data_IF_380808768008
#
_entry.id   IF_380808768008
#
_cell.length_a   1.000
_cell.length_b   1.000
_cell.length_c   1.000
_cell.angle_alpha   90.00
_cell.angle_beta   90.00
_cell.angle_gamma   90.00
#
_symmetry.space_group_name_H-M   'P 1'
#
loop_
_entity.id
_entity.type
_entity.pdbx_description
1 polymer ?
#
# COMPACT_ATOMS: atom_id res chain seq x y z
N UNK A 1 -4.89 -15.84 -15.22
CA UNK A 1 -4.48 -15.18 -13.31
C UNK A 1 -6.56 -15.17 -13.22
N UNK A 2 -6.36 -15.62 -11.88
CA UNK A 2 -7.80 -15.31 -11.24
C UNK A 2 -8.22 -14.19 -10.92
N UNK A 3 -9.66 -13.67 -10.95
CA UNK A 3 -10.16 -12.70 -10.44
C UNK A 3 -9.58 -12.10 -9.44
N UNK A 4 -9.42 -13.07 -8.19
CA UNK A 4 -8.26 -12.57 -6.88
C UNK A 4 -7.19 -11.69 -7.05
N UNK A 5 -6.38 -12.32 -8.00
CA UNK A 5 -4.80 -12.23 -8.50
C UNK A 5 -4.99 -10.63 -8.91
N UNK A 6 -5.98 -10.41 -10.34
CA UNK A 6 -6.51 -9.40 -11.07
C UNK A 6 -6.56 -8.30 -9.84
N UNK A 7 -7.79 -8.30 -8.68
CA UNK A 7 -7.86 -7.72 -7.31
C UNK A 7 -6.77 -6.86 -6.65
N UNK A 8 -6.37 -8.03 -6.07
CA UNK A 8 -4.87 -7.96 -5.46
C UNK A 8 -3.74 -7.33 -6.27
N UNK A 9 -3.53 -7.29 -7.39
CA UNK A 9 -2.60 -6.46 -8.41
C UNK A 9 -2.67 -5.20 -8.54
N UNK A 10 -4.51 -4.85 -8.31
CA UNK A 10 -4.80 -3.99 -8.39
C UNK A 10 -4.87 -3.04 -7.28
N UNK A 11 -5.24 -3.77 -6.22
CA UNK A 11 -5.02 -3.34 -5.04
C UNK A 11 -4.04 -2.97 -4.64
N UNK A 12 -2.45 -3.75 -5.16
CA UNK A 12 -1.11 -3.16 -4.51
C UNK A 12 -1.09 -1.94 -5.26
N UNK A 13 -1.30 -2.06 -6.67
CA UNK A 13 -0.71 -0.46 -7.23
C UNK A 13 -1.22 0.33 -6.64
N UNK A 14 -2.89 0.86 -6.36
CA UNK A 14 -3.23 1.71 -5.20
C UNK A 14 -2.10 1.82 -4.32
N UNK A 15 -1.97 1.49 -3.35
CA UNK A 15 -1.09 1.02 -2.01
C UNK A 15 0.21 1.84 -2.77
N UNK A 16 0.73 1.79 -3.65
CA UNK A 16 2.07 2.16 -4.26
C UNK A 16 1.57 3.41 -4.50
N UNK A 17 0.56 4.16 -4.95
CA UNK A 17 0.58 4.97 -5.83
C UNK A 17 0.28 6.08 -4.43
N UNK A 18 -0.38 5.49 -3.21
CA UNK A 18 -0.64 6.38 -1.77
C UNK A 18 0.40 6.73 -1.20
N UNK A 19 1.30 5.34 -0.73
CA UNK A 19 2.45 5.48 -0.50
C UNK A 19 3.52 6.67 -1.11
N UNK A 20 3.23 6.73 -2.60
CA UNK A 20 4.10 7.75 -3.42
C UNK A 20 3.64 9.31 -2.86
N UNK A 21 2.44 9.37 -2.86
CA UNK A 21 1.50 10.84 -2.47
C UNK A 21 2.20 10.84 -1.67
N UNK A 22 1.92 10.19 -0.36
CA UNK A 22 2.16 10.45 1.21
C UNK A 22 3.60 10.89 1.66
N UNK A 23 4.67 9.97 0.57
CA UNK A 23 6.43 10.46 0.73
C UNK A 23 6.21 12.24 0.00
N UNK A 24 5.56 12.81 -0.79
CA UNK A 24 5.13 13.81 -1.78
C UNK A 24 5.05 14.20 -0.29
N UNK A 25 4.00 14.68 -0.27
CA UNK A 25 3.47 15.38 1.30
C UNK A 25 3.85 15.35 1.76
N UNK A 26 5.28 14.69 2.51
CA UNK A 26 6.03 14.43 3.47
C UNK A 26 7.26 15.63 2.76
N UNK A 27 7.87 15.42 1.74
CA UNK A 27 8.90 16.25 0.98
C UNK A 27 7.71 17.55 0.98
N UNK A 28 7.14 18.25 0.80
CA UNK A 28 6.06 19.19 0.28
C UNK A 28 5.70 20.06 1.80
N UNK A 29 5.25 19.70 2.74
CA UNK A 29 4.79 19.76 3.87
C UNK A 29 5.25 19.63 5.21
N UNK A 30 6.28 18.72 5.64
CA UNK A 30 6.85 18.21 6.55
C UNK A 30 6.61 16.68 6.89
N UNK A 31 6.84 16.72 8.06
CA UNK A 31 6.25 15.53 8.83
C UNK A 31 5.35 15.48 9.93
N UNK A 32 4.26 15.23 9.55
CA UNK A 32 3.28 15.48 10.78
C UNK A 32 2.46 13.65 11.82
N UNK A 33 1.87 13.84 12.68
CA UNK A 33 1.46 12.63 13.28
C UNK A 33 0.47 12.04 12.25
N UNK A 34 -0.04 12.57 11.73
CA UNK A 34 -1.37 11.91 10.43
C UNK A 34 -0.36 11.25 9.58
N UNK A 35 0.67 11.95 8.95
CA UNK A 35 1.37 11.51 7.88
C UNK A 35 2.32 10.28 8.50
N UNK A 36 2.49 10.28 9.62
CA UNK A 36 3.25 9.21 10.71
C UNK A 36 2.43 7.72 10.51
N UNK A 37 1.34 8.09 10.72
CA UNK A 37 -0.13 7.13 10.96
C UNK A 37 -0.23 6.45 9.65
N UNK A 38 -0.44 7.46 8.57
CA UNK A 38 -0.83 6.97 7.15
C UNK A 38 0.29 6.44 6.47
N UNK A 39 1.42 6.37 6.62
CA UNK A 39 2.37 5.14 6.78
C UNK A 39 2.36 4.35 7.00
N UNK A 40 2.10 4.24 8.64
CA UNK A 40 1.66 2.48 9.55
C UNK A 40 0.64 2.04 8.36
N UNK A 41 -0.16 2.69 8.21
CA UNK A 41 -1.56 2.13 7.59
C UNK A 41 -0.72 1.15 6.37
N UNK A 42 -0.41 1.98 5.74
CA UNK A 42 0.21 1.72 4.40
C UNK A 42 1.36 1.01 3.84
N UNK A 43 2.12 0.79 4.69
CA UNK A 43 3.17 -0.83 5.66
C UNK A 43 2.17 -1.63 5.81
N UNK A 44 1.12 -1.82 6.31
CA UNK A 44 0.07 -2.91 6.96
C UNK A 44 -0.70 -3.25 5.87
N UNK A 45 -1.20 -2.57 4.79
CA UNK A 45 -1.77 -3.22 3.82
C UNK A 45 -0.74 -3.73 2.58
N UNK A 46 0.41 -2.73 2.22
CA UNK A 46 1.20 -3.35 1.70
C UNK A 46 1.92 -4.49 1.62
N UNK A 47 2.06 -4.86 3.08
CA UNK A 47 2.72 -6.08 3.17
C UNK A 47 1.72 -7.14 3.19
N UNK A 48 0.26 -6.78 3.80
CA UNK A 48 -0.19 -7.73 3.57
C UNK A 48 -0.98 -8.39 2.11
N UNK A 49 -0.97 -7.14 1.15
CA UNK A 49 -1.25 -7.55 -0.13
C UNK A 49 -0.28 -8.54 -0.73
N UNK A 50 0.98 -7.72 -0.83
CA UNK A 50 2.09 -8.35 -1.04
C UNK A 50 2.04 -10.17 -0.45
N UNK A 51 1.82 -10.24 1.19
CA UNK A 51 1.75 -11.57 1.36
C UNK A 51 0.45 -12.36 0.43
N UNK A 52 -0.70 -12.03 0.48
CA UNK A 52 -2.24 -12.82 -0.39
C UNK A 52 -1.66 -12.85 -1.34
N UNK A 53 -0.25 -12.39 -1.63
CA UNK A 53 -0.14 -12.49 -3.71
C UNK A 53 0.87 -13.82 -3.59
N UNK A 54 2.14 -13.73 -2.62
CA UNK A 54 2.89 -15.14 -2.56
C UNK A 54 2.23 -16.22 -1.79
N UNK A 55 0.99 -16.09 -1.47
CA UNK A 55 0.54 -17.14 -0.45
C UNK A 55 -0.32 -18.33 -1.84
N UNK A 56 -0.20 -19.63 -2.21
CA UNK A 56 -0.52 -19.84 -2.94
C UNK A 56 -2.67 -20.02 -2.91
N UNK A 57 -3.22 -19.68 -3.82
CA UNK A 57 -4.54 -19.99 -3.48
C UNK A 57 -5.05 -21.32 -3.01
N UNK A 58 -5.63 -21.91 -1.85
CA UNK A 58 -6.07 -22.63 -1.18
C UNK A 58 -7.24 -22.81 -2.08
#
# INVERSE_FOLDING_TARGET
>A
MTARTAALIAALGLICLLAFLTVRVIVESGFDVLVGASLVILALFGLGVLGALTEPPE
#
